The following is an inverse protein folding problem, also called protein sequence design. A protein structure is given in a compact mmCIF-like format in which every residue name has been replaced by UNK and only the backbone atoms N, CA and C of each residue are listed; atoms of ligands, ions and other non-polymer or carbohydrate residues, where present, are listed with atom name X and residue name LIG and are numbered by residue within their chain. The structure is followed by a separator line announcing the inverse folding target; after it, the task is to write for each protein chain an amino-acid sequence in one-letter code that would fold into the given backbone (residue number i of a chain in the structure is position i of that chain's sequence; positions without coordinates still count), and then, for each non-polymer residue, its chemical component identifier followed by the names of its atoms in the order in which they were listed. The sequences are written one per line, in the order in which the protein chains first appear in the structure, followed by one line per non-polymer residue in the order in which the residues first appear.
data_IF_441124290758
#
_entry.id   IF_441124290758
#
_cell.length_a   1.000
_cell.length_b   1.000
_cell.length_c   1.000
_cell.angle_alpha   90.00
_cell.angle_beta   90.00
_cell.angle_gamma   90.00
#
_symmetry.space_group_name_H-M   'P 1'
#
loop_
_entity.id
_entity.type
_entity.pdbx_description
1 polymer ?
#
# COMPACT_ATOMS: atom_id res chain seq x y z
N UNK A 1 8.94 -0.83 -10.80
CA UNK A 1 8.40 -0.87 -9.49
C UNK A 1 7.46 -0.31 -8.84
N UNK A 2 6.93 0.72 -9.57
CA UNK A 2 6.19 1.39 -8.55
C UNK A 2 4.36 0.73 -9.01
N UNK A 3 4.23 -0.41 -9.99
CA UNK A 3 3.27 -1.27 -10.31
C UNK A 3 2.74 -2.22 -9.19
N UNK A 4 3.72 -3.12 -8.61
CA UNK A 4 3.15 -3.97 -7.29
C UNK A 4 2.37 -3.49 -6.36
N UNK A 5 3.14 -1.88 -6.10
CA UNK A 5 2.49 -1.15 -5.15
C UNK A 5 0.95 -0.89 -5.47
N UNK A 6 0.30 -0.36 -6.58
CA UNK A 6 -0.49 -0.55 -7.15
C UNK A 6 -1.72 -1.24 -7.39
N UNK A 7 -0.84 -2.81 -7.98
CA UNK A 7 -1.77 -3.64 -7.79
C UNK A 7 -2.14 -4.22 -6.41
N UNK A 8 -0.89 -4.66 -5.95
CA UNK A 8 -1.46 -4.79 -4.08
C UNK A 8 -2.71 -3.79 -3.76
N UNK A 9 -2.80 -2.99 -3.62
CA UNK A 9 -3.76 -1.59 -3.05
C UNK A 9 -5.11 -1.83 -4.18
N UNK A 10 -5.16 -1.81 -5.32
CA UNK A 10 -6.28 -2.25 -6.06
C UNK A 10 -7.30 -3.77 -6.07
N UNK A 11 -5.76 -4.89 -5.73
CA UNK A 11 -6.58 -6.01 -4.95
C UNK A 11 -6.93 -6.12 -4.06
N UNK A 12 -6.53 -4.94 -2.48
CA UNK A 12 -7.21 -4.84 -1.36
C UNK A 12 -8.51 -3.85 -1.46
N UNK A 13 -8.89 -3.36 -2.58
CA UNK A 13 -10.22 -2.86 -2.87
C UNK A 13 -9.95 -1.45 -2.46
N UNK A 14 -8.59 -0.68 -2.42
CA UNK A 14 -7.93 0.52 -1.67
C UNK A 14 -8.21 0.35 -0.26
N UNK A 15 -8.63 -0.67 0.51
CA UNK A 15 -8.91 -0.79 2.02
C UNK A 15 -7.92 -0.36 3.25
N UNK A 16 -6.43 -1.06 2.29
CA UNK A 16 -5.24 -0.49 2.66
C UNK A 16 -4.81 0.60 2.29
N UNK A 17 -4.47 1.12 3.66
CA UNK A 17 -3.73 2.08 3.61
C UNK A 17 -2.07 2.02 3.65
N UNK A 18 -1.39 2.86 3.12
CA UNK A 18 -0.26 3.03 3.14
C UNK A 18 0.66 1.95 4.35
N UNK A 19 0.41 2.03 5.58
CA UNK A 19 0.82 0.95 5.77
C UNK A 19 0.37 -0.64 6.05
N UNK A 20 -0.40 -0.89 5.81
CA UNK A 20 -1.13 -2.45 5.77
C UNK A 20 -0.23 -2.80 4.25
N UNK A 21 -0.21 -1.72 3.30
CA UNK A 21 -0.07 -1.98 2.06
C UNK A 21 2.05 -2.40 2.14
N UNK A 22 2.36 -1.67 2.68
CA UNK A 22 4.14 -2.19 3.49
C UNK A 22 3.94 -3.19 3.83
N UNK A 23 3.19 -3.64 4.81
CA UNK A 23 3.40 -4.88 5.70
C UNK A 23 2.94 -6.49 4.90
N UNK A 24 2.55 -5.55 3.80
CA UNK A 24 2.29 -6.76 3.12
C UNK A 24 3.61 -7.08 1.80
N UNK A 25 4.22 -5.79 1.29
CA UNK A 25 4.75 -5.96 0.57
C UNK A 25 6.35 -6.35 0.88
N UNK A 26 6.39 -6.08 2.73
CA UNK A 26 7.33 -6.69 3.64
C UNK A 26 7.39 -8.55 3.32
N UNK A 27 5.96 -9.07 3.57
CA UNK A 27 6.15 -10.07 3.67
C UNK A 27 6.29 -11.32 2.41
N UNK A 28 6.02 -10.56 1.53
CA UNK A 28 7.04 -11.17 -0.05
C UNK A 28 7.61 -10.76 -0.57
N UNK A 29 8.76 -10.53 0.83
CA UNK A 29 10.34 -9.53 0.31
C UNK A 29 10.28 -8.69 -0.87
N UNK A 30 9.21 -8.20 -0.76
CA UNK A 30 9.57 -6.96 -1.86
C UNK A 30 10.10 -5.26 -1.02
N UNK A 31 11.18 -5.16 -0.81
CA UNK A 31 11.62 -4.27 -0.50
C UNK A 31 11.28 -3.04 -0.33
N UNK A 32 10.48 -2.09 -0.11
CA UNK A 32 10.16 -0.79 -1.23
C UNK A 32 9.59 0.69 0.13
N UNK A 33 10.41 1.77 -0.28
CA UNK A 33 11.34 2.86 0.40
C UNK A 33 9.88 3.12 0.57
N UNK A 34 9.78 3.68 1.74
CA UNK A 34 8.20 4.38 2.52
C UNK A 34 8.06 5.73 1.71
N UNK A 35 9.08 6.45 1.00
CA UNK A 35 8.74 7.78 0.73
C UNK A 35 8.09 7.63 -0.60
N UNK A 36 8.34 6.35 -0.98
CA UNK A 36 7.48 6.02 -2.32
C UNK A 36 5.67 5.75 -1.69
N UNK A 37 5.99 5.46 -1.09
CA UNK A 37 4.54 5.33 -0.58
C UNK A 37 3.66 6.56 0.12
N UNK A 38 4.47 7.36 0.73
CA UNK A 38 4.28 8.83 1.12
C UNK A 38 3.86 9.35 -0.89
N UNK A 39 4.21 9.13 -1.80
CA UNK A 39 4.30 10.50 -2.60
C UNK A 39 3.29 9.25 -3.44
N UNK A 40 2.62 8.27 -3.25
CA UNK A 40 1.66 7.77 -4.23
C UNK A 40 0.14 7.86 -3.27
N UNK A 41 0.26 8.84 -2.12
CA UNK A 41 -0.84 9.37 -1.15
C UNK A 41 -2.08 8.18 -0.79
N UNK A 42 -1.76 6.97 -0.53
CA UNK A 42 -2.13 5.74 -0.27
C UNK A 42 -3.10 5.79 1.00
N UNK A 43 -4.31 6.23 0.56
CA UNK A 43 -5.19 6.62 1.54
C UNK A 43 -6.04 5.14 1.36
N UNK A 44 -6.21 4.85 2.97
CA UNK A 44 -6.99 3.22 3.29
C UNK A 44 -8.16 3.66 3.70
N UNK A 45 -9.24 3.00 3.15
CA UNK A 45 -10.74 3.00 3.71
C UNK A 45 -10.49 3.26 5.50
N UNK A 46 -10.74 4.56 5.78
CA UNK A 46 -10.50 5.48 6.86
C UNK A 46 -12.26 4.50 7.30
N UNK A 47 -12.51 3.77 8.48
CA UNK A 47 -13.55 3.31 8.80
C UNK A 47 -14.58 4.52 9.46
N UNK A 48 -15.59 4.90 9.02
CA UNK A 48 -16.83 6.13 9.41
C UNK A 48 -16.98 5.73 10.50
N UNK A 49 -17.58 6.71 11.57
CA UNK A 49 -17.78 6.62 13.26
C UNK A 49 -18.76 5.49 13.66
#
# INVERSE_FOLDING_TARGET
MCTHIRQIWTENFCVYGARKVWHQLKREKITVARCLMKRMDLKGAVRGK
#
